data_IF_493582584583
#
_entry.id   IF_493582584583
#
_cell.length_a   1.000
_cell.length_b   1.000
_cell.length_c   1.000
_cell.angle_alpha   90.00
_cell.angle_beta   90.00
_cell.angle_gamma   90.00
#
_symmetry.space_group_name_H-M   'P 1'
#
loop_
_entity.id
_entity.type
_entity.pdbx_description
1 polymer ?
#
# COMPACT_ATOMS: atom_id res chain seq x y z
N UNK A 1 8.58 -6.27 42.83
CA UNK A 1 7.45 -5.88 41.31
C UNK A 1 8.28 -6.64 39.72
N UNK A 2 8.35 -7.19 39.67
CA UNK A 2 7.28 -8.01 38.43
C UNK A 2 7.68 -9.41 38.30
N UNK A 3 7.78 -10.72 39.04
CA UNK A 3 8.23 -11.89 38.92
C UNK A 3 6.97 -13.14 38.76
N UNK A 4 5.89 -12.09 39.50
CA UNK A 4 4.63 -13.21 39.45
C UNK A 4 4.09 -13.44 38.45
N UNK A 5 4.38 -12.54 37.22
CA UNK A 5 3.51 -12.54 36.00
C UNK A 5 4.10 -14.05 35.32
N UNK A 6 5.03 -14.26 35.41
CA UNK A 6 5.93 -15.63 34.62
C UNK A 6 5.45 -16.49 35.28
N UNK A 7 4.64 -16.93 36.73
CA UNK A 7 4.06 -18.19 37.19
C UNK A 7 3.27 -18.43 36.54
N UNK A 8 2.32 -17.88 35.83
CA UNK A 8 0.98 -17.90 35.07
C UNK A 8 1.07 -17.84 33.59
N UNK A 9 2.11 -18.21 32.99
CA UNK A 9 2.20 -18.38 31.82
C UNK A 9 1.13 -19.31 31.19
N UNK A 10 -0.04 -19.08 30.38
CA UNK A 10 -1.16 -19.73 29.70
C UNK A 10 -0.90 -21.06 29.28
N UNK A 11 0.14 -21.57 28.84
CA UNK A 11 0.62 -22.58 28.81
C UNK A 11 0.88 -23.50 29.32
N UNK A 12 0.58 -23.70 30.60
CA UNK A 12 0.56 -24.51 31.90
C UNK A 12 -0.77 -24.72 32.14
N UNK A 13 -1.67 -25.24 31.77
CA UNK A 13 -2.55 -25.77 31.87
C UNK A 13 -2.98 -26.77 33.40
N UNK A 14 -1.91 -27.46 33.71
CA UNK A 14 -1.61 -28.52 34.75
C UNK A 14 -1.74 -27.27 35.92
N UNK A 15 -1.00 -26.02 35.76
CA UNK A 15 -0.94 -25.10 37.16
C UNK A 15 -2.58 -24.85 37.55
N UNK A 16 -3.10 -24.43 35.92
CA UNK A 16 -4.38 -23.63 36.57
C UNK A 16 -5.17 -24.96 36.60
N UNK A 17 -5.28 -26.60 36.45
CA UNK A 17 -6.05 -27.20 36.79
C UNK A 17 -5.71 -27.36 38.44
N UNK A 18 -4.51 -27.41 39.03
CA UNK A 18 -4.39 -27.68 40.31
C UNK A 18 -4.66 -26.67 41.03
N UNK A 19 -4.86 -25.21 40.91
CA UNK A 19 -5.58 -24.24 41.42
C UNK A 19 -6.99 -24.43 41.37
N UNK A 20 -7.26 -24.39 40.34
CA UNK A 20 -8.73 -25.02 40.43
C UNK A 20 -9.19 -25.88 41.21
N UNK A 21 -8.48 -27.17 41.38
CA UNK A 21 -8.63 -28.46 42.46
C UNK A 21 -8.33 -28.17 44.05
N UNK A 22 -7.69 -26.87 43.75
CA UNK A 22 -7.54 -26.06 45.38
C UNK A 22 -8.73 -25.26 45.72
N UNK A 23 -9.41 -24.53 44.75
CA UNK A 23 -10.51 -23.80 44.96
C UNK A 23 -12.32 -24.40 44.76
N UNK A 24 -11.95 -25.65 43.94
CA UNK A 24 -13.24 -26.12 43.74
C UNK A 24 -13.15 -27.86 45.14
N UNK A 25 -14.35 -27.39 45.92
CA UNK A 25 -14.12 -28.44 47.15
C UNK A 25 -14.60 -29.53 46.52
N UNK A 26 -15.47 -29.84 45.68
CA UNK A 26 -15.99 -30.63 45.13
C UNK A 26 -15.45 -31.34 43.82
N UNK A 27 -14.42 -32.11 44.05
CA UNK A 27 -13.58 -32.34 43.04
C UNK A 27 -14.47 -33.50 41.55
N UNK A 28 -15.84 -33.99 41.98
CA UNK A 28 -16.67 -34.66 41.16
C UNK A 28 -17.81 -33.93 40.33
N UNK A 29 -17.50 -31.98 40.62
CA UNK A 29 -18.38 -31.21 40.33
C UNK A 29 -18.97 -31.00 38.69
N UNK A 30 -19.61 -31.70 38.14
CA UNK A 30 -19.84 -31.52 36.27
C UNK A 30 -19.47 -30.24 35.68
N UNK A 31 -19.56 -29.17 37.01
CA UNK A 31 -19.28 -27.91 36.77
C UNK A 31 -18.12 -27.75 36.40
N UNK A 32 -17.00 -28.17 37.38
CA UNK A 32 -15.43 -27.70 37.81
C UNK A 32 -14.80 -28.25 36.45
N UNK A 33 -15.49 -29.71 35.86
CA UNK A 33 -14.64 -30.34 35.12
C UNK A 33 -15.00 -29.78 33.69
N UNK A 34 -16.31 -29.34 33.60
CA UNK A 34 -16.77 -28.60 32.40
C UNK A 34 -15.80 -27.36 32.00
N UNK A 35 -15.40 -26.75 32.88
CA UNK A 35 -14.02 -25.76 33.36
C UNK A 35 -12.72 -25.84 32.89
N UNK A 36 -12.18 -26.96 33.71
CA UNK A 36 -11.14 -27.83 33.74
C UNK A 36 -11.09 -27.71 32.04
N UNK A 37 -12.08 -28.76 31.20
CA UNK A 37 -11.92 -29.18 29.79
C UNK A 37 -11.71 -28.04 28.85
N UNK A 38 -12.46 -26.89 29.13
CA UNK A 38 -12.33 -25.85 28.18
C UNK A 38 -11.09 -25.04 28.77
N UNK A 39 -10.56 -24.87 29.97
CA UNK A 39 -9.40 -24.07 30.10
C UNK A 39 -8.24 -25.14 29.17
N UNK A 40 -8.09 -26.33 29.48
CA UNK A 40 -7.35 -27.43 28.52
C UNK A 40 -7.60 -27.28 27.13
N UNK A 41 -8.56 -26.87 26.51
CA UNK A 41 -8.78 -26.84 25.07
C UNK A 41 -8.19 -24.95 24.67
N UNK A 42 -8.22 -24.00 25.25
CA UNK A 42 -7.81 -23.10 24.72
C UNK A 42 -6.73 -22.83 25.25
N UNK A 43 -5.92 -23.70 26.13
CA UNK A 43 -4.26 -23.60 26.24
C UNK A 43 -3.57 -24.40 25.16
N UNK A 44 -4.25 -25.81 24.54
CA UNK A 44 -3.86 -25.81 23.54
C UNK A 44 -4.04 -25.48 22.04
N UNK A 45 -5.14 -24.35 21.93
CA UNK A 45 -5.25 -23.69 21.28
C UNK A 45 -4.40 -22.82 20.85
N UNK A 46 -4.01 -22.06 22.41
CA UNK A 46 -2.88 -20.97 22.09
C UNK A 46 -1.66 -21.83 21.86
N UNK A 47 -0.83 -22.71 22.66
CA UNK A 47 -0.45 -22.95 22.00
C UNK A 47 0.22 -23.30 20.36
N UNK A 48 -0.94 -23.97 19.94
CA UNK A 48 -1.09 -23.72 18.05
C UNK A 48 -0.62 -23.07 17.67
N UNK A 49 -1.58 -21.78 18.09
CA UNK A 49 -1.41 -20.10 17.36
C UNK A 49 -0.34 -20.05 17.67
N UNK A 50 0.61 -20.12 18.95
CA UNK A 50 1.99 -19.74 19.10
C UNK A 50 2.98 -20.19 18.16
N UNK A 51 3.04 -21.23 17.95
CA UNK A 51 3.43 -22.36 17.13
C UNK A 51 3.72 -21.76 15.78
N UNK A 52 2.20 -21.75 15.25
CA UNK A 52 2.27 -21.07 13.78
C UNK A 52 2.24 -19.60 13.79
N UNK A 53 2.71 -19.01 14.60
CA UNK A 53 2.81 -17.60 14.52
C UNK A 53 4.48 -17.55 14.77
N UNK A 54 5.31 -18.46 15.34
CA UNK A 54 6.55 -18.49 15.24
C UNK A 54 6.84 -19.22 14.24
N UNK A 55 6.62 -20.23 13.56
CA UNK A 55 6.45 -20.93 12.19
C UNK A 55 6.40 -19.69 11.02
N UNK A 56 5.64 -19.00 11.14
CA UNK A 56 4.83 -18.02 9.87
C UNK A 56 6.00 -16.76 9.92
N UNK A 57 7.24 -16.77 11.35
CA UNK A 57 7.87 -15.27 11.27
C UNK A 57 9.56 -16.30 10.61
N UNK A 58 9.45 -17.40 11.02
CA UNK A 58 10.93 -18.03 10.59
C UNK A 58 10.60 -18.20 8.78
N UNK A 59 9.46 -18.93 8.33
CA UNK A 59 8.97 -18.80 6.95
C UNK A 59 9.41 -17.11 6.43
N UNK A 60 9.09 -16.21 6.88
CA UNK A 60 9.16 -14.77 6.24
C UNK A 60 10.68 -14.28 6.52
N UNK A 61 11.58 -14.86 6.91
CA UNK A 61 12.66 -14.66 7.35
C UNK A 61 13.21 -15.23 6.15
N UNK A 62 13.28 -16.69 6.30
CA UNK A 62 13.58 -17.73 5.14
C UNK A 62 13.63 -16.76 4.19
N UNK A 63 12.37 -16.39 3.21
CA UNK A 63 11.96 -15.64 2.40
C UNK A 63 12.43 -14.53 2.10
N UNK A 64 12.68 -13.82 2.88
CA UNK A 64 13.78 -12.46 2.76
C UNK A 64 14.77 -12.92 2.27
N UNK A 65 15.59 -13.67 3.37
CA UNK A 65 16.79 -14.42 2.85
C UNK A 65 16.87 -15.03 1.46
N UNK A 66 16.37 -16.00 1.35
CA UNK A 66 16.11 -16.06 -0.42
C UNK A 66 16.19 -15.17 -1.25
N UNK A 67 15.01 -14.21 -0.99
CA UNK A 67 14.85 -13.08 -2.10
C UNK A 67 16.12 -12.31 -1.93
N UNK A 68 16.91 -12.42 -1.08
CA UNK A 68 18.24 -11.41 -0.72
C UNK A 68 19.35 -12.01 -1.23
N UNK A 69 18.94 -13.93 -1.87
CA UNK A 69 19.88 -14.44 -2.26
C UNK A 69 20.32 -14.39 -4.03
N UNK A 70 19.37 -13.43 -4.45
CA UNK A 70 18.83 -13.78 -6.14
C UNK A 70 19.85 -13.32 -7.18
N UNK A 71 20.78 -12.91 -6.65
CA UNK A 71 21.96 -12.63 -7.98
C UNK A 71 23.07 -13.71 -7.76
N UNK A 72 23.21 -14.28 -8.51
CA UNK A 72 25.00 -15.10 -8.91
C UNK A 72 25.68 -14.05 -8.95
N UNK A 73 27.02 -14.15 -7.97
CA UNK A 73 28.07 -13.25 -8.26
C UNK A 73 28.66 -13.14 -9.88
N UNK A 74 28.70 -12.04 -10.61
CA UNK A 74 29.17 -11.98 -11.63
C UNK A 74 30.99 -12.14 -11.79
N UNK A 75 31.13 -13.60 -11.59
CA UNK A 75 32.51 -14.10 -11.32
C UNK A 75 32.54 -14.82 -13.01
N UNK A 76 33.86 -13.53 -13.79
CA UNK A 76 33.90 -14.01 -15.11
C UNK A 76 34.55 -15.13 -15.09
N UNK A 77 34.20 -16.48 -15.86
CA UNK A 77 34.75 -17.70 -16.60
C UNK A 77 35.91 -17.43 -17.11
N UNK A 78 37.19 -18.17 -16.86
CA UNK A 78 38.04 -18.56 -17.66
C UNK A 78 37.65 -18.62 -19.05
N UNK A 79 38.15 -18.26 -19.87
CA UNK A 79 38.27 -18.51 -21.27
C UNK A 79 38.56 -20.06 -21.75
N UNK A 80 39.21 -20.63 -20.66
CA UNK A 80 39.17 -22.62 -21.10
C UNK A 80 38.21 -23.11 -20.32
N UNK A 81 37.55 -23.69 -20.44
CA UNK A 81 36.77 -24.02 -18.91
C UNK A 81 36.66 -25.51 -19.75
N UNK A 82 37.93 -26.22 -18.88
CA UNK A 82 38.14 -27.41 -19.38
C UNK A 82 37.29 -28.63 -17.88
N UNK A 83 36.19 -28.09 -17.80
CA UNK A 83 35.10 -29.33 -16.91
C UNK A 83 35.12 -29.49 -15.89
N UNK A 84 36.49 -28.72 -14.87
CA UNK A 84 36.53 -29.05 -13.54
C UNK A 84 35.84 -28.20 -12.63
N UNK A 85 35.78 -28.15 -11.23
CA UNK A 85 35.50 -27.18 -10.17
C UNK A 85 36.59 -25.98 -10.15
N UNK A 86 36.09 -24.90 -10.44
CA UNK A 86 36.69 -23.53 -10.37
C UNK A 86 37.08 -22.89 -8.98
N UNK A 87 38.04 -22.89 -8.33
CA UNK A 87 38.63 -22.32 -6.82
C UNK A 87 38.42 -20.57 -7.58
N UNK A 88 37.13 -20.02 -6.85
CA UNK A 88 37.96 -18.52 -6.64
C UNK A 88 38.58 -18.19 -5.81
N UNK A 89 39.76 -17.03 -6.16
CA UNK A 89 40.17 -16.51 -4.74
C UNK A 89 39.54 -15.48 -3.96
N UNK A 90 39.77 -15.29 -2.62
CA UNK A 90 39.21 -14.10 -1.81
C UNK A 90 39.11 -12.49 -2.91
N UNK A 91 39.80 -12.44 -3.01
CA UNK A 91 40.01 -11.17 -3.97
C UNK A 91 39.27 -10.92 -4.72
N UNK A 92 38.96 -11.85 -5.73
CA UNK A 92 38.03 -11.55 -7.24
C UNK A 92 36.65 -11.92 -6.73
N UNK A 93 36.34 -12.47 -5.65
CA UNK A 93 34.89 -12.87 -5.06
C UNK A 93 34.74 -11.22 -4.53
N UNK A 94 35.70 -10.20 -3.23
CA UNK A 94 35.15 -9.21 -3.24
C UNK A 94 35.15 -8.43 -4.37
N UNK A 95 36.25 -8.82 -5.60
CA UNK A 95 36.03 -7.50 -6.79
C UNK A 95 34.93 -7.43 -7.38
N UNK A 96 34.36 -8.96 -7.83
CA UNK A 96 32.55 -9.69 -8.28
C UNK A 96 31.50 -8.63 -7.48
N UNK A 97 31.56 -8.45 -5.81
CA UNK A 97 30.88 -7.87 -5.38
C UNK A 97 30.85 -6.12 -5.31
N UNK A 98 32.10 -5.65 -5.63
CA UNK A 98 32.35 -4.47 -5.44
C UNK A 98 31.39 -3.78 -6.85
N UNK A 99 31.81 -4.55 -8.18
CA UNK A 99 31.32 -4.44 -9.13
C UNK A 99 29.61 -4.77 -9.59
N UNK A 100 29.17 -5.52 -8.41
CA UNK A 100 27.60 -5.52 -8.32
C UNK A 100 27.15 -4.15 -7.79
N UNK A 101 27.64 -4.07 -6.39
CA UNK A 101 27.17 -2.58 -6.04
C UNK A 101 27.42 -1.52 -6.26
N UNK A 102 28.10 -1.73 -7.58
CA UNK A 102 28.34 -0.28 -8.28
C UNK A 102 27.60 -0.06 -9.66
N UNK A 103 27.13 -0.82 -9.83
CA UNK A 103 25.75 -1.16 -11.07
C UNK A 103 24.64 -1.15 -9.69
N UNK A 104 24.23 -1.84 -9.32
CA UNK A 104 22.73 -1.12 -8.43
C UNK A 104 22.79 0.48 -8.07
N UNK A 105 23.89 0.72 -7.18
CA UNK A 105 24.03 2.30 -7.17
C UNK A 105 23.69 2.95 -8.38
N UNK A 106 24.46 2.87 -9.66
CA UNK A 106 24.52 3.76 -10.67
C UNK A 106 22.75 3.53 -11.13
N UNK A 107 22.04 2.42 -11.31
CA UNK A 107 20.69 1.89 -11.17
C UNK A 107 19.78 2.54 -10.37
N UNK A 108 19.86 2.61 -9.51
CA UNK A 108 19.40 3.51 -8.63
C UNK A 108 19.16 4.89 -8.84
N UNK A 109 20.49 5.68 -8.94
CA UNK A 109 20.56 7.28 -9.53
C UNK A 109 19.84 7.47 -10.37
N UNK A 110 20.09 6.33 -11.35
CA UNK A 110 19.38 6.55 -12.72
C UNK A 110 17.58 6.64 -12.86
N UNK A 111 16.91 5.69 -11.20
CA UNK A 111 16.01 5.63 -10.92
C UNK A 111 15.21 6.35 -10.50
N UNK A 112 15.83 6.95 -9.73
CA UNK A 112 16.06 8.65 -8.77
C UNK A 112 15.92 9.71 -9.85
N UNK A 113 16.48 9.73 -10.63
CA UNK A 113 16.70 10.83 -11.54
C UNK A 113 14.98 10.54 -12.81
N UNK A 114 15.25 9.79 -12.69
CA UNK A 114 13.52 9.38 -13.35
C UNK A 114 12.59 9.57 -13.21
N UNK A 115 12.66 9.64 -11.84
CA UNK A 115 11.62 9.81 -10.97
C UNK A 115 11.04 11.33 -10.25
N UNK A 116 12.79 11.88 -10.27
CA UNK A 116 12.34 13.89 -10.07
C UNK A 116 12.45 14.31 -11.35
N UNK A 117 12.64 13.72 -12.87
CA UNK A 117 12.74 14.07 -14.14
C UNK A 117 10.94 14.13 -14.40
N UNK A 118 10.35 13.05 -13.94
CA UNK A 118 8.80 13.31 -14.31
C UNK A 118 8.03 13.79 -13.19
N UNK A 119 8.86 14.00 -12.09
CA UNK A 119 8.05 15.00 -10.67
C UNK A 119 8.00 16.29 -11.75
N UNK A 120 8.90 16.67 -11.62
CA UNK A 120 9.13 18.34 -12.57
C UNK A 120 8.59 18.53 -13.75
N UNK A 121 8.13 17.51 -14.08
CA UNK A 121 7.23 17.75 -15.70
C UNK A 121 5.85 17.54 -15.02
N UNK A 122 5.60 16.79 -14.41
CA UNK A 122 3.90 17.08 -13.26
C UNK A 122 3.85 18.32 -12.78
N UNK A 123 4.75 18.71 -12.14
CA UNK A 123 4.43 20.06 -11.57
C UNK A 123 4.18 21.17 -12.45
N UNK A 124 5.54 21.40 -13.68
CA UNK A 124 4.90 22.02 -14.95
C UNK A 124 3.64 21.91 -15.59
N UNK A 125 2.92 21.03 -15.54
CA UNK A 125 1.80 20.65 -16.31
C UNK A 125 0.87 20.94 -14.89
N UNK A 126 1.11 21.12 -14.09
CA UNK A 126 -0.01 21.69 -13.11
C UNK A 126 -0.05 22.93 -13.24
N UNK A 127 1.11 23.63 -13.25
CA UNK A 127 1.29 25.19 -13.37
C UNK A 127 0.78 25.47 -14.12
N UNK A 128 0.94 25.24 -15.90
CA UNK A 128 -0.06 25.63 -16.40
C UNK A 128 -1.33 25.22 -16.84
N UNK A 129 -1.63 24.18 -16.37
CA UNK A 129 -3.30 24.14 -16.08
C UNK A 129 -3.51 25.45 -15.13
N UNK A 130 -3.24 25.51 -14.21
CA UNK A 130 -3.64 26.71 -13.04
C UNK A 130 -4.09 27.89 -13.89
N UNK A 131 -2.70 28.33 -14.73
CA UNK A 131 -2.44 29.25 -15.54
C UNK A 131 -3.90 29.65 -16.33
N UNK A 132 -3.81 28.26 -17.64
CA UNK A 132 -4.81 28.44 -18.45
C UNK A 132 -6.46 28.71 -17.59
N UNK A 133 -6.67 28.39 -16.44
CA UNK A 133 -8.33 28.17 -15.55
C UNK A 133 -8.06 29.48 -14.99
N UNK A 134 -7.32 30.38 -14.62
CA UNK A 134 -6.78 31.94 -14.63
C UNK A 134 -7.37 32.49 -15.58
N UNK A 135 -6.61 32.20 -16.43
CA UNK A 135 -6.82 33.21 -17.76
C UNK A 135 -8.21 32.85 -18.18
N UNK A 136 -8.90 31.49 -18.43
CA UNK A 136 -10.24 31.24 -18.96
C UNK A 136 -11.30 31.97 -18.06
N UNK A 137 -10.89 31.77 -16.49
CA UNK A 137 -11.82 32.73 -15.85
C UNK A 137 -11.61 34.06 -15.86
N UNK A 138 -10.12 35.12 -16.26
CA UNK A 138 -10.42 36.58 -16.23
C UNK A 138 -11.48 36.88 -17.59
N UNK A 139 -11.06 35.85 -18.56
CA UNK A 139 -11.41 36.08 -20.26
C UNK A 139 -13.76 36.46 -20.22
N UNK A 140 -13.62 34.60 -19.23
CA UNK A 140 -15.51 34.58 -18.89
C UNK A 140 -15.60 35.85 -18.39
N UNK A 141 -15.06 37.24 -17.29
CA UNK A 141 -15.61 38.08 -16.31
C UNK A 141 -15.63 38.90 -17.25
N UNK A 142 -14.25 39.26 -18.39
CA UNK A 142 -14.36 40.34 -18.96
C UNK A 142 -15.18 40.95 -20.25
N UNK A 143 -16.08 39.43 -20.82
CA UNK A 143 -17.20 39.27 -21.48
C UNK A 143 -18.41 39.32 -21.07
N UNK A 144 -18.45 38.80 -19.56
CA UNK A 144 -19.72 39.23 -18.34
C UNK A 144 -19.83 40.73 -18.35
N UNK A 145 -18.56 41.42 -18.32
CA UNK A 145 -18.45 42.80 -18.03
C UNK A 145 -19.26 43.59 -19.49
N UNK A 146 -18.85 43.22 -20.87
CA UNK A 146 -18.66 43.64 -22.05
C UNK A 146 -20.39 43.21 -22.59
N UNK A 147 -21.13 41.76 -21.88
CA UNK A 147 -22.57 41.93 -22.30
C UNK A 147 -23.54 42.78 -21.16
N UNK A 148 -23.13 43.02 -19.91
CA UNK A 148 -23.85 44.03 -19.68
C UNK A 148 -23.46 45.55 -19.91
N UNK A 149 -22.85 45.95 -20.45
CA UNK A 149 -22.89 46.70 -21.42
C UNK A 149 -23.62 47.13 -22.43
N UNK A 150 -23.74 46.15 -23.25
CA UNK A 150 -24.55 45.95 -24.25
C UNK A 150 -26.07 45.70 -23.66
N UNK A 151 -26.21 45.59 -22.74
CA UNK A 151 -27.84 45.12 -21.86
C UNK A 151 -28.36 46.30 -21.71
N UNK A 152 -27.50 47.10 -21.58
CA UNK A 152 -27.95 48.57 -20.89
C UNK A 152 -28.76 49.71 -22.12
N UNK A 153 -28.77 48.60 -23.50
CA UNK A 153 -29.47 49.60 -24.70
C UNK A 153 -30.02 48.71 -25.30
N UNK A 154 -30.89 47.97 -25.03
CA UNK A 154 -31.62 47.25 -25.67
C UNK A 154 -32.88 46.40 -24.68
N UNK A 155 -33.64 47.67 -24.14
CA UNK A 155 -35.19 47.36 -23.71
C UNK A 155 -35.94 47.55 -25.06
N UNK A 156 -35.56 46.55 -26.05
CA UNK A 156 -37.24 46.32 -27.13
C UNK A 156 -37.22 44.86 -27.43
N UNK A 157 -38.87 44.54 -26.76
CA UNK A 157 -39.52 43.41 -26.93
C UNK A 157 -39.34 41.90 -26.39
N UNK A 158 -40.50 41.42 -26.35
CA UNK A 158 -40.13 40.22 -25.63
C UNK A 158 -40.19 38.97 -26.57
N UNK A 159 -38.89 37.65 -25.84
CA UNK A 159 -38.65 36.82 -26.91
C UNK A 159 -40.28 35.56 -27.11
N UNK A 160 -40.36 35.44 -28.20
CA UNK A 160 -40.98 34.45 -29.00
C UNK A 160 -41.19 33.02 -27.99
N UNK A 161 -42.10 32.42 -27.52
CA UNK A 161 -41.84 31.19 -26.75
C UNK A 161 -41.47 29.98 -27.79
N UNK A 162 -39.93 29.53 -27.06
CA UNK A 162 -39.36 28.96 -27.62
C UNK A 162 -39.53 27.36 -26.95
N UNK A 163 -39.63 26.20 -27.89
CA UNK A 163 -39.65 24.65 -27.29
C UNK A 163 -38.69 24.64 -26.17
N UNK A 164 -38.35 23.23 -24.98
CA UNK A 164 -37.52 22.97 -24.33
C UNK A 164 -36.36 22.45 -25.55
N UNK A 165 -35.88 22.46 -26.75
CA UNK A 165 -34.85 21.92 -27.52
C UNK A 165 -34.95 23.27 -28.59
N UNK A 166 -35.37 24.46 -28.36
CA UNK A 166 -34.57 25.69 -28.91
C UNK A 166 -34.91 25.65 -30.10
N UNK A 167 -35.89 25.02 -31.13
CA UNK A 167 -36.53 25.53 -32.29
C UNK A 167 -37.79 26.60 -32.37
N UNK A 168 -38.06 27.10 -33.19
CA UNK A 168 -38.86 28.73 -33.57
C UNK A 168 -40.13 27.79 -33.93
N UNK A 169 -41.28 28.03 -33.63
CA UNK A 169 -42.18 27.42 -34.00
C UNK A 169 -43.09 28.54 -34.78
N UNK A 170 -43.60 28.66 -36.24
CA UNK A 170 -43.58 29.06 -36.66
C UNK A 170 -45.37 28.61 -37.29
N UNK A 171 -46.48 29.96 -36.58
CA UNK A 171 -47.59 29.28 -36.54
C UNK A 171 -48.32 30.11 -38.01
N UNK A 172 -49.04 29.77 -39.10
CA UNK A 172 -49.78 29.70 -40.01
C UNK A 172 -51.02 31.28 -39.78
N UNK A 173 -50.77 32.05 -40.64
CA UNK A 173 -51.35 33.50 -40.33
C UNK A 173 -52.88 33.48 -39.94
N UNK A 174 -53.70 32.28 -40.29
CA UNK A 174 -55.10 31.97 -39.87
C UNK A 174 -55.42 31.88 -38.14
N UNK A 175 -54.36 31.65 -37.41
CA UNK A 175 -54.76 31.76 -36.33
C UNK A 175 -53.77 32.71 -35.26
N UNK A 176 -53.21 34.22 -36.06
CA UNK A 176 -52.87 35.06 -35.11
C UNK A 176 -53.85 36.42 -35.12
#
# INVERSE_FOLDING_TARGET
SDSDSSALSASNWRKTESLLRQVVKDRGDPQAQKLSQAFHSISVQKMLLEQEIQGLREALINERLRRKQGKALPLEALEEYHGGAVFWSPSKVKEARDWLQHQEAEEEQQRLRKVEATRLRDEGRQHGLKASIKDASKKRVAAQAQSGREASCAAAAPPPPQSQHGQEIKLPAKYR
#
